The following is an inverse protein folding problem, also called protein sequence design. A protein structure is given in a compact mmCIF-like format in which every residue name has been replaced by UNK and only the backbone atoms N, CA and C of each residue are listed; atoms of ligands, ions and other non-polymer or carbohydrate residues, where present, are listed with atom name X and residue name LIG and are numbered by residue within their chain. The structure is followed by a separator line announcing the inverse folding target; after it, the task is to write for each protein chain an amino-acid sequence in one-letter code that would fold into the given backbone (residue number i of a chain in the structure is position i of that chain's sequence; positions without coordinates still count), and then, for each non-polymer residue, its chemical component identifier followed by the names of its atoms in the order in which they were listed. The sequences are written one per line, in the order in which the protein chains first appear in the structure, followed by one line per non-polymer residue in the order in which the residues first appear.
data_IF_335235933719
#
_entry.id   IF_335235933719
#
_cell.length_a   1.000
_cell.length_b   1.000
_cell.length_c   1.000
_cell.angle_alpha   90.00
_cell.angle_beta   90.00
_cell.angle_gamma   90.00
#
_symmetry.space_group_name_H-M   'P 1'
#
loop_
_entity.id
_entity.type
_entity.pdbx_description
1 polymer ?
#
# COMPACT_ATOMS: atom_id res chain seq x y z
N UNK A 1 20.22 -4.20 -1.16
CA UNK A 1 19.71 -4.74 0.72
C UNK A 1 18.35 -4.15 0.25
N UNK A 2 17.26 -4.97 0.49
CA UNK A 2 16.03 -3.79 0.22
C UNK A 2 15.52 -3.51 1.82
N UNK A 3 15.06 -2.91 2.02
CA UNK A 3 14.73 -2.68 3.51
C UNK A 3 13.13 -2.28 3.35
N UNK A 4 12.22 -3.74 3.98
CA UNK A 4 10.82 -3.77 3.86
C UNK A 4 9.95 -2.91 5.24
N UNK A 5 9.58 -2.34 5.03
CA UNK A 5 8.37 -1.87 6.30
C UNK A 5 7.36 -1.71 6.20
N UNK A 6 6.83 -2.75 7.25
CA UNK A 6 5.74 -3.72 7.20
C UNK A 6 5.01 -3.01 9.10
N UNK A 7 3.47 -3.08 8.57
CA UNK A 7 2.71 -2.46 10.27
C UNK A 7 1.30 -3.92 9.63
N UNK A 8 0.93 -4.13 10.44
CA UNK A 8 -0.19 -4.75 10.85
C UNK A 8 -1.14 -4.47 11.71
N UNK A 9 -2.80 -4.16 11.34
CA UNK A 9 -3.43 -3.91 12.86
C UNK A 9 -4.81 -4.01 12.63
N UNK A 10 -5.61 -4.39 13.07
CA UNK A 10 -7.12 -4.65 12.97
C UNK A 10 -7.58 -3.70 13.42
N UNK A 11 -8.24 -2.55 12.12
CA UNK A 11 -9.48 -1.62 12.17
C UNK A 11 -10.70 -1.37 12.00
N UNK A 12 -11.27 -1.09 11.82
CA UNK A 12 -13.16 -1.43 11.55
C UNK A 12 -13.15 -0.78 9.98
N UNK A 13 -13.93 -1.66 9.34
CA UNK A 13 -14.23 -1.42 8.16
C UNK A 13 -13.80 0.03 7.45
N UNK A 14 -14.55 0.88 8.05
CA UNK A 14 -14.76 2.42 7.48
C UNK A 14 -13.45 3.07 7.51
N UNK A 15 -12.63 2.72 8.34
CA UNK A 15 -11.20 3.34 8.70
C UNK A 15 -10.45 2.52 7.91
N UNK A 16 -10.44 1.62 7.90
CA UNK A 16 -9.77 0.86 6.27
C UNK A 16 -9.91 1.92 4.88
N UNK A 17 -11.28 1.91 5.14
CA UNK A 17 -11.58 2.71 3.67
C UNK A 17 -10.57 4.09 3.84
N UNK A 18 -10.86 4.78 4.92
CA UNK A 18 -9.83 6.04 4.93
C UNK A 18 -8.85 5.73 4.98
N UNK A 19 -7.96 5.15 5.40
CA UNK A 19 -6.56 4.77 4.90
C UNK A 19 -6.33 4.53 3.54
N UNK A 20 -6.77 3.80 2.96
CA UNK A 20 -6.93 3.69 1.55
C UNK A 20 -7.17 4.91 0.46
N UNK A 21 -8.29 5.89 0.92
CA UNK A 21 -8.32 7.16 0.02
C UNK A 21 -7.36 8.51 0.92
N UNK A 22 -6.91 8.01 2.11
CA UNK A 22 -5.38 8.44 2.24
C UNK A 22 -3.97 8.64 1.69
N UNK A 23 -3.90 6.93 1.37
CA UNK A 23 -2.76 6.89 0.03
C UNK A 23 -3.17 7.10 -1.15
N UNK A 24 -4.16 6.79 -1.53
CA UNK A 24 -4.73 7.59 -3.09
C UNK A 24 -4.56 8.85 -3.22
N UNK A 25 -4.85 9.68 -2.18
CA UNK A 25 -4.50 11.00 -1.98
C UNK A 25 -3.28 11.74 -2.04
N UNK A 26 -2.28 10.98 -1.61
CA UNK A 26 -0.87 11.25 -1.69
C UNK A 26 -0.31 10.84 -2.76
N UNK A 27 -0.75 9.42 -3.27
CA UNK A 27 -0.28 9.25 -4.41
C UNK A 27 -0.53 9.92 -5.76
N UNK A 28 -1.43 10.97 -5.63
CA UNK A 28 -2.15 11.80 -6.82
C UNK A 28 -1.85 13.40 -6.55
N UNK A 29 -1.05 13.02 -5.55
CA UNK A 29 0.34 14.73 -5.49
C UNK A 29 1.19 14.23 -6.58
N UNK A 30 2.00 15.82 -7.18
CA UNK A 30 2.65 15.68 -7.98
C UNK A 30 4.14 15.48 -7.85
N UNK A 31 4.80 15.27 -6.42
CA UNK A 31 6.15 15.28 -6.31
C UNK A 31 6.40 14.24 -5.69
N UNK A 32 5.70 14.27 -3.96
CA UNK A 32 6.11 12.90 -2.91
C UNK A 32 4.64 12.89 -2.55
N UNK A 33 5.11 11.23 -2.24
CA UNK A 33 3.76 11.26 -1.05
C UNK A 33 4.21 10.23 0.10
N UNK A 34 3.46 10.80 1.22
CA UNK A 34 3.92 10.17 2.47
C UNK A 34 3.12 9.61 3.26
N UNK A 35 3.35 8.19 2.93
CA UNK A 35 2.81 7.28 3.51
C UNK A 35 2.97 6.75 4.91
N UNK A 36 1.88 6.76 5.92
CA UNK A 36 1.99 6.45 6.93
C UNK A 36 1.92 4.54 7.07
N UNK A 37 3.02 3.94 7.67
CA UNK A 37 3.07 2.20 7.98
C UNK A 37 3.17 2.94 9.59
N UNK A 38 1.88 2.16 10.08
CA UNK A 38 1.68 2.31 11.54
C UNK A 38 2.21 3.61 11.88
N UNK A 39 3.34 3.51 13.18
CA UNK A 39 3.63 4.87 13.83
C UNK A 39 4.94 5.84 13.01
N UNK A 40 5.16 5.07 11.86
CA UNK A 40 6.20 5.61 10.96
C UNK A 40 5.48 6.29 9.79
N UNK A 41 6.10 7.28 9.52
CA UNK A 41 5.95 8.14 7.47
C UNK A 41 6.98 7.89 7.10
N UNK A 42 6.57 7.50 5.93
CA UNK A 42 7.83 7.62 4.69
C UNK A 42 7.53 8.12 3.75
N UNK A 43 8.36 9.35 3.18
CA UNK A 43 8.32 9.87 2.30
C UNK A 43 8.91 9.26 1.24
N UNK A 44 7.77 9.05 0.03
CA UNK A 44 8.27 8.35 -1.38
C UNK A 44 8.36 9.27 -2.61
N UNK A 45 8.77 9.03 -3.15
CA UNK A 45 8.80 9.72 -4.71
C UNK A 45 8.17 8.92 -6.11
N UNK A 46 6.83 8.87 -5.89
CA UNK A 46 6.18 7.95 -6.97
C UNK A 46 6.17 8.72 -8.80
N UNK A 47 6.88 7.63 -9.46
CA UNK A 47 6.82 7.95 -10.93
C UNK A 47 5.35 8.85 -11.51
N UNK A 48 5.44 9.33 -12.47
CA UNK A 48 4.08 9.70 -12.85
C UNK A 48 3.26 8.48 -13.57
N UNK A 49 4.30 7.44 -14.33
CA UNK A 49 3.07 6.13 -14.77
C UNK A 49 3.69 5.12 -13.18
N UNK A 50 2.72 4.28 -12.66
CA UNK A 50 3.32 3.14 -11.83
C UNK A 50 2.49 1.76 -12.10
N UNK A 51 3.26 0.98 -12.06
CA UNK A 51 2.62 -0.78 -12.18
C UNK A 51 1.71 -1.10 -11.20
N UNK A 52 0.71 -1.18 -11.55
CA UNK A 52 -0.31 -1.51 -10.53
C UNK A 52 -1.52 -2.73 -10.58
N UNK A 53 -1.29 -3.42 -9.67
CA UNK A 53 -1.56 -4.91 -9.66
C UNK A 53 -2.40 -5.15 -8.47
N UNK A 54 -3.79 -5.81 -8.49
CA UNK A 54 -4.77 -6.02 -8.09
C UNK A 54 -4.79 -7.66 -7.54
N UNK A 55 -5.14 -8.24 -6.07
CA UNK A 55 -5.19 -9.83 -6.77
C UNK A 55 -6.42 -9.43 -5.51
N UNK A 56 -7.50 -10.67 -5.44
CA UNK A 56 -8.02 -10.76 -4.32
C UNK A 56 -7.86 -12.60 -4.30
N UNK A 57 -8.07 -13.28 -2.85
CA UNK A 57 -7.98 -14.55 -2.65
C UNK A 57 -9.28 -14.67 -1.80
N UNK A 58 -10.26 -15.45 -1.94
CA UNK A 58 -11.01 -16.01 -1.26
C UNK A 58 -11.08 -17.77 -0.72
N UNK A 59 -10.56 -17.74 0.59
CA UNK A 59 -10.49 -18.59 1.32
C UNK A 59 -11.31 -19.48 1.56
N UNK A 60 -11.99 -20.67 1.32
CA UNK A 60 -12.86 -21.35 2.34
C UNK A 60 -12.07 -22.75 3.39
N UNK A 61 -11.39 -22.55 4.21
CA UNK A 61 -10.31 -23.65 5.07
C UNK A 61 -11.99 -24.93 5.12
N UNK A 62 -11.32 -25.69 4.87
CA UNK A 62 -12.41 -27.06 5.08
C UNK A 62 -12.45 -27.10 7.46
N UNK A 63 -11.42 -26.25 7.54
CA UNK A 63 -11.59 -26.11 9.33
C UNK A 63 -10.80 -24.43 9.26
N UNK A 64 -11.95 -23.23 9.49
CA UNK A 64 -11.77 -22.12 9.72
C UNK A 64 -12.95 -21.26 8.91
N UNK A 65 -13.88 -20.04 9.28
CA UNK A 65 -14.55 -20.05 8.50
C UNK A 65 -13.48 -18.94 7.44
N UNK A 66 -14.98 -18.93 6.01
CA UNK A 66 -14.78 -17.84 4.97
C UNK A 66 -13.59 -16.77 5.17
N UNK A 67 -12.65 -16.77 4.45
CA UNK A 67 -11.31 -15.49 4.72
C UNK A 67 -11.08 -14.77 3.51
N UNK A 68 -11.98 -13.68 3.15
CA UNK A 68 -11.45 -12.52 2.00
C UNK A 68 -10.31 -12.09 1.60
N UNK A 69 -9.18 -11.65 1.22
CA UNK A 69 -8.27 -11.10 1.43
C UNK A 69 -7.93 -10.17 -0.10
N UNK A 70 -7.93 -9.21 -0.04
CA UNK A 70 -7.45 -7.96 -1.09
C UNK A 70 -6.08 -7.56 -0.67
N UNK A 71 -5.51 -8.01 -2.20
CA UNK A 71 -3.85 -7.60 -2.14
C UNK A 71 -3.82 -6.73 -3.31
N UNK A 72 -3.20 -4.90 -2.78
CA UNK A 72 -2.95 -3.89 -3.67
C UNK A 72 -1.57 -3.78 -3.68
N UNK A 73 -0.69 -4.07 -5.12
CA UNK A 73 0.61 -3.91 -5.03
C UNK A 73 0.97 -2.50 -6.35
N UNK A 74 1.93 -1.41 -5.97
CA UNK A 74 1.98 -0.40 -6.38
C UNK A 74 3.70 -0.87 -6.75
N UNK A 75 4.18 -0.47 -7.68
CA UNK A 75 5.48 -0.70 -8.03
C UNK A 75 6.23 0.49 -8.78
N UNK A 76 6.81 1.39 -8.95
CA UNK A 76 7.45 2.63 -9.79
C UNK A 76 9.04 2.12 -9.84
N UNK A 77 9.79 2.62 -10.73
CA UNK A 77 11.08 3.05 -10.64
C UNK A 77 11.95 4.55 -10.37
N UNK A 78 12.32 4.63 -9.27
CA UNK A 78 13.21 5.88 -8.83
C UNK A 78 14.19 6.32 -9.77
N UNK A 79 14.18 7.29 -10.39
CA UNK A 79 15.22 7.74 -10.93
C UNK A 79 16.63 7.43 -10.14
N UNK A 80 18.07 7.23 -10.98
CA UNK A 80 19.22 7.24 -9.95
C UNK A 80 18.99 8.64 -9.96
N UNK A 81 20.17 8.98 -8.60
CA UNK A 81 20.37 10.81 -8.58
C UNK A 81 21.61 10.53 -9.51
N UNK A 82 21.75 11.54 -10.66
CA UNK A 82 23.18 11.53 -11.51
C UNK A 82 24.18 12.60 -10.55
N UNK A 83 25.05 11.67 -10.22
CA UNK A 83 26.04 11.30 -9.30
C UNK A 83 27.17 12.49 -10.49
#
# INVERSE_FOLDING_TARGET
MAETTAHDQDVEREHAADLLQELARELRGEDTANVQVGNKTLTLTPASTVEYGISVEERSPMFGGDREEITVTLEWKVPKPES
#
